data_IF_184960801798
#
_entry.id   IF_184960801798
#
_cell.length_a   1.000
_cell.length_b   1.000
_cell.length_c   1.000
_cell.angle_alpha   90.00
_cell.angle_beta   90.00
_cell.angle_gamma   90.00
#
_symmetry.space_group_name_H-M   'P 1'
#
loop_
_entity.id
_entity.type
_entity.pdbx_description
1 polymer ?
#
# COMPACT_ATOMS: atom_id res chain seq x y z
N UNK A 1 11.99 -16.32 -19.96
CA UNK A 1 12.41 -16.20 -18.70
C UNK A 1 13.20 -17.41 -18.29
N UNK A 2 14.55 -17.86 -17.87
CA UNK A 2 15.44 -18.81 -17.20
C UNK A 2 15.57 -19.05 -15.86
N UNK A 3 15.88 -20.19 -15.29
CA UNK A 3 15.67 -19.95 -13.81
C UNK A 3 16.47 -18.96 -13.18
N UNK A 4 17.62 -18.80 -13.68
CA UNK A 4 18.99 -18.00 -12.90
C UNK A 4 18.09 -16.44 -13.49
N UNK A 5 17.16 -15.74 -14.22
CA UNK A 5 16.65 -14.48 -14.11
C UNK A 5 15.99 -14.75 -13.49
N UNK A 6 15.02 -15.28 -13.36
CA UNK A 6 14.11 -15.62 -11.73
C UNK A 6 14.79 -15.47 -10.71
N UNK A 7 15.56 -16.19 -10.02
CA UNK A 7 16.87 -16.05 -9.19
C UNK A 7 17.11 -14.85 -9.05
N UNK A 8 17.61 -14.06 -10.37
CA UNK A 8 17.71 -12.21 -10.45
C UNK A 8 16.61 -11.65 -9.53
N UNK A 9 15.89 -11.55 -10.26
CA UNK A 9 14.46 -11.08 -10.26
C UNK A 9 13.79 -11.21 -8.58
N UNK A 10 13.87 -12.44 -8.29
CA UNK A 10 13.59 -12.57 -6.32
C UNK A 10 14.33 -12.33 -5.41
N UNK A 11 15.82 -12.45 -5.94
CA UNK A 11 16.78 -11.83 -4.91
C UNK A 11 16.83 -10.03 -5.25
N UNK A 12 16.76 -9.38 -5.81
CA UNK A 12 16.36 -8.48 -6.15
C UNK A 12 15.54 -7.28 -5.23
N UNK A 13 14.37 -8.33 -5.50
CA UNK A 13 12.72 -7.66 -4.49
C UNK A 13 13.36 -8.21 -2.74
N UNK A 14 14.13 -9.32 -2.57
CA UNK A 14 14.66 -9.64 -1.49
C UNK A 14 15.12 -8.83 -0.48
N UNK A 15 16.40 -8.28 -1.44
CA UNK A 15 17.29 -7.49 -1.26
C UNK A 15 16.82 -5.81 -0.66
N UNK A 16 16.15 -5.18 -1.42
CA UNK A 16 15.28 -4.35 -1.32
C UNK A 16 14.46 -4.31 -0.28
N UNK A 17 13.99 -5.55 0.35
CA UNK A 17 13.15 -5.51 1.48
C UNK A 17 14.26 -5.85 2.85
N UNK A 18 15.32 -6.10 2.61
CA UNK A 18 16.22 -6.41 3.76
C UNK A 18 16.58 -6.31 4.87
N UNK A 19 15.97 -5.42 5.58
CA UNK A 19 15.21 -4.88 6.54
C UNK A 19 13.82 -5.71 7.59
N UNK A 20 13.32 -5.98 6.87
CA UNK A 20 12.13 -7.00 7.29
C UNK A 20 12.24 -8.79 6.59
N UNK A 21 12.20 -9.48 7.52
CA UNK A 21 11.50 -10.63 6.64
C UNK A 21 10.10 -10.31 6.13
N UNK A 22 10.31 -11.12 4.76
CA UNK A 22 8.87 -11.08 4.02
C UNK A 22 8.30 -12.79 4.06
N UNK A 23 7.05 -12.74 4.17
CA UNK A 23 6.53 -14.05 3.77
C UNK A 23 6.22 -14.37 2.19
N UNK A 24 6.48 -15.64 2.19
CA UNK A 24 6.35 -16.10 0.30
C UNK A 24 4.77 -15.27 -0.19
N UNK A 25 4.08 -15.23 0.57
CA UNK A 25 2.56 -14.38 0.08
C UNK A 25 2.74 -13.00 0.14
N UNK A 26 3.99 -12.24 0.56
CA UNK A 26 4.41 -11.00 0.27
C UNK A 26 5.28 -11.49 -1.25
N UNK A 27 6.30 -12.08 -1.43
CA UNK A 27 7.16 -12.38 -2.84
C UNK A 27 6.57 -12.58 -3.64
N UNK A 28 5.18 -13.23 -3.70
CA UNK A 28 4.28 -13.50 -4.68
C UNK A 28 3.85 -12.21 -5.53
N UNK A 29 3.45 -11.35 -4.32
CA UNK A 29 2.69 -10.30 -4.50
C UNK A 29 4.02 -8.84 -4.95
N UNK A 30 5.10 -8.80 -4.61
CA UNK A 30 5.79 -7.71 -4.71
C UNK A 30 6.19 -8.50 -5.97
N UNK A 31 6.86 -9.66 -6.62
CA UNK A 31 7.06 -10.50 -7.64
C UNK A 31 5.73 -9.73 -8.94
N UNK A 32 4.63 -9.59 -8.71
CA UNK A 32 3.12 -9.49 -9.48
C UNK A 32 3.44 -8.18 -9.93
N UNK A 33 3.73 -7.30 -8.66
CA UNK A 33 3.91 -5.97 -8.85
C UNK A 33 5.27 -5.89 -9.98
N UNK A 34 6.23 -6.20 -9.72
CA UNK A 34 7.63 -6.08 -10.45
C UNK A 34 7.35 -6.28 -12.07
N UNK A 35 6.87 -7.67 -12.21
CA UNK A 35 6.79 -8.47 -13.22
C UNK A 35 5.00 -8.40 -13.97
N UNK A 36 4.38 -8.50 -13.22
CA UNK A 36 3.04 -8.12 -14.05
C UNK A 36 2.26 -9.76 -14.04
N UNK A 37 3.32 -10.36 -13.30
CA UNK A 37 2.45 -12.11 -13.82
C UNK A 37 2.87 -12.49 -12.14
N UNK A 38 2.30 -13.32 -11.83
CA UNK A 38 2.47 -14.03 -10.35
C UNK A 38 3.69 -15.33 -10.63
N UNK A 39 4.57 -15.60 -9.81
CA UNK A 39 5.92 -16.28 -9.73
C UNK A 39 5.40 -17.96 -10.22
N UNK A 40 5.89 -18.40 -11.67
CA UNK A 40 5.32 -19.73 -12.57
C UNK A 40 6.47 -21.01 -11.97
N UNK A 41 6.14 -21.43 -10.27
CA UNK A 41 6.98 -22.03 -9.97
C UNK A 41 6.31 -23.62 -10.69
N UNK A 42 5.26 -23.96 -10.98
CA UNK A 42 4.68 -25.53 -11.78
C UNK A 42 5.51 -25.62 -12.92
N UNK A 43 5.94 -23.99 -13.67
CA UNK A 43 6.55 -24.55 -14.99
C UNK A 43 7.85 -24.87 -14.91
N UNK A 44 8.45 -24.82 -13.64
CA UNK A 44 9.78 -25.36 -13.09
C UNK A 44 9.66 -26.73 -12.65
N UNK A 45 8.61 -27.35 -12.32
CA UNK A 45 8.02 -28.69 -11.83
C UNK A 45 8.05 -28.97 -10.15
N UNK A 46 7.85 -27.70 -9.58
CA UNK A 46 7.64 -27.61 -8.21
C UNK A 46 5.78 -27.38 -7.67
N UNK A 47 5.35 -28.17 -7.37
CA UNK A 47 4.00 -28.12 -6.67
C UNK A 47 3.51 -26.78 -5.55
N UNK A 48 4.86 -26.11 -5.40
CA UNK A 48 4.59 -25.44 -4.23
C UNK A 48 5.86 -23.91 -4.03
N UNK A 49 5.48 -22.96 -4.14
CA UNK A 49 6.27 -21.82 -4.19
C UNK A 49 7.46 -21.85 -2.94
N UNK A 50 7.06 -22.59 -2.19
CA UNK A 50 8.64 -22.78 -0.72
C UNK A 50 9.21 -23.93 -1.15
N UNK A 51 9.10 -24.85 -2.19
CA UNK A 51 10.28 -26.03 -2.54
C UNK A 51 10.39 -25.24 -3.53
N UNK A 52 9.81 -24.70 -4.67
CA UNK A 52 10.90 -23.88 -5.32
C UNK A 52 12.37 -22.93 -4.91
N UNK A 53 11.60 -21.70 -3.74
CA UNK A 53 12.72 -21.02 -3.24
C UNK A 53 13.48 -21.77 -2.28
N UNK A 54 13.20 -22.89 -2.15
CA UNK A 54 13.81 -23.73 -0.97
C UNK A 54 15.36 -24.27 -1.81
N UNK A 55 14.75 -24.59 -3.05
CA UNK A 55 15.84 -25.19 -4.39
C UNK A 55 17.04 -24.10 -4.98
N UNK A 56 16.40 -22.65 -4.95
CA UNK A 56 17.25 -21.19 -5.52
C UNK A 56 17.99 -20.97 -3.92
N UNK A 57 18.73 -21.64 -2.78
CA UNK A 57 19.25 -21.35 -1.52
C UNK A 57 20.46 -20.37 -1.44
N UNK A 58 21.07 -20.46 -3.10
CA UNK A 58 22.03 -19.49 -3.38
C UNK A 58 21.51 -18.08 -3.80
N UNK A 59 19.94 -17.96 -4.11
CA UNK A 59 19.63 -16.79 -4.49
C UNK A 59 18.90 -16.14 -2.19
N UNK A 60 18.19 -17.55 -1.96
CA UNK A 60 17.37 -16.97 -0.92
C UNK A 60 17.64 -17.87 0.19
N UNK A 61 17.22 -17.01 1.18
CA UNK A 61 17.01 -18.28 2.57
C UNK A 61 15.49 -17.96 3.23
N UNK A 62 14.99 -19.69 2.38
CA UNK A 62 13.89 -19.86 3.25
C UNK A 62 13.66 -20.21 4.79
N UNK A 63 12.84 -19.92 5.64
CA UNK A 63 12.57 -20.02 6.99
C UNK A 63 11.05 -20.52 7.46
N UNK A 64 10.88 -21.98 7.95
CA UNK A 64 9.44 -22.24 8.02
C UNK A 64 9.57 -23.05 6.40
N UNK A 65 7.96 -23.45 6.89
CA UNK A 65 7.49 -24.37 5.42
C UNK A 65 6.33 -23.64 5.27
N UNK A 66 5.56 -23.95 4.07
CA UNK A 66 4.01 -23.60 3.31
C UNK A 66 4.20 -21.85 3.17
N UNK A 67 3.02 -21.20 2.91
CA UNK A 67 2.52 -19.83 2.69
C UNK A 67 3.26 -19.05 3.72
N UNK A 68 3.30 -18.94 4.69
CA UNK A 68 3.52 -18.04 5.91
C UNK A 68 5.13 -18.55 6.59
N UNK A 69 5.78 -19.70 5.45
CA UNK A 69 7.37 -19.31 5.70
C UNK A 69 8.47 -17.70 4.98
N UNK A 70 8.92 -17.65 6.18
CA UNK A 70 9.89 -16.66 5.44
C UNK A 70 10.89 -16.64 4.77
N UNK A 71 10.77 -15.79 3.78
CA UNK A 71 11.74 -15.36 2.88
C UNK A 71 13.32 -14.18 3.35
N UNK A 72 14.36 -14.32 3.36
CA UNK A 72 15.62 -13.82 3.97
C UNK A 72 16.33 -13.51 2.72
N UNK A 73 17.33 -12.27 2.59
CA UNK A 73 18.63 -12.52 1.46
C UNK A 73 19.34 -13.18 1.88
N UNK A 74 19.84 -13.73 1.30
CA UNK A 74 21.77 -14.29 1.71
C UNK A 74 22.54 -12.81 1.80
N UNK A 75 22.75 -12.96 3.14
CA UNK A 75 24.31 -12.61 3.80
C UNK A 75 25.28 -12.80 3.20
N UNK A 76 26.12 -12.46 2.41
CA UNK A 76 27.46 -12.72 2.49
C UNK A 76 28.18 -11.50 3.17
N UNK A 77 29.67 -11.29 3.00
CA UNK A 77 30.29 -10.44 3.23
C UNK A 77 30.27 -8.84 2.07
N UNK A 78 30.29 -9.62 1.28
CA UNK A 78 29.95 -8.24 -0.17
C UNK A 78 28.29 -7.79 0.11
N UNK A 79 27.37 -8.27 0.53
CA UNK A 79 25.54 -8.36 0.73
C UNK A 79 25.70 -7.31 2.34
N UNK A 80 26.63 -7.46 2.95
CA UNK A 80 26.74 -6.66 4.65
C UNK A 80 25.91 -5.62 4.54
N UNK A 81 27.09 -4.78 3.98
CA UNK A 81 26.85 -3.28 3.70
C UNK A 81 25.32 -2.90 3.54
N UNK A 82 25.25 -2.99 2.57
CA UNK A 82 23.65 -2.76 1.34
C UNK A 82 22.69 -3.26 2.45
N UNK A 83 22.75 -4.41 3.39
CA UNK A 83 21.58 -4.86 4.41
C UNK A 83 21.68 -3.54 5.65
N UNK A 84 22.91 -3.43 5.70
CA UNK A 84 22.97 -1.65 6.95
C UNK A 84 22.39 -0.72 6.37
N UNK A 85 22.65 -0.44 5.34
CA UNK A 85 21.66 1.14 4.86
C UNK A 85 20.38 0.44 4.35
N UNK A 86 19.83 -0.70 4.06
CA UNK A 86 18.10 -0.38 4.04
C UNK A 86 18.30 -0.72 5.33
N UNK A 87 18.43 -1.27 6.42
CA UNK A 87 17.89 -1.25 7.93
C UNK A 87 18.30 0.22 8.21
N UNK A 88 18.91 0.88 7.95
CA UNK A 88 19.28 2.35 8.64
C UNK A 88 18.22 3.39 7.97
N UNK A 89 17.95 2.56 6.51
CA UNK A 89 17.19 3.39 5.88
C UNK A 89 15.51 3.69 6.81
N UNK A 90 15.03 2.44 6.56
CA UNK A 90 13.71 2.22 7.16
C UNK A 90 13.27 2.38 8.32
N UNK A 91 14.36 2.80 9.39
CA UNK A 91 13.90 3.06 10.85
C UNK A 91 14.00 4.71 10.76
N UNK A 92 14.63 5.38 9.78
CA UNK A 92 14.72 6.95 10.23
C UNK A 92 13.73 7.94 9.27
N UNK A 93 12.62 6.78 8.58
CA UNK A 93 11.10 6.93 8.58
C UNK A 93 10.13 7.45 9.25
N UNK A 94 10.54 7.48 10.29
CA UNK A 94 9.81 7.59 11.83
C UNK A 94 10.08 8.59 12.72
N UNK A 95 10.72 9.61 12.64
CA UNK A 95 10.52 11.14 13.17
C UNK A 95 9.22 11.80 13.13
N UNK A 96 8.29 11.30 13.80
CA UNK A 96 6.69 11.69 14.20
C UNK A 96 7.23 12.67 15.13
N UNK A 97 7.12 14.42 14.99
CA UNK A 97 7.50 14.86 16.19
C UNK A 97 5.75 14.90 17.14
N UNK A 98 6.05 13.95 18.19
CA UNK A 98 5.05 13.96 19.32
C UNK A 98 5.49 15.24 19.80
N UNK A 99 4.64 16.47 19.40
CA UNK A 99 5.10 17.36 20.75
C UNK A 99 3.86 17.54 21.35
N UNK A 100 4.98 16.69 22.85
CA UNK A 100 4.08 16.90 23.96
C UNK A 100 5.32 16.75 24.98
N UNK A 101 5.57 18.07 25.17
CA UNK A 101 6.47 18.51 26.15
C UNK A 101 6.14 20.06 26.61
N UNK A 102 4.93 20.37 27.47
CA UNK A 102 4.74 21.43 28.16
C UNK A 102 3.24 20.99 29.25
N UNK A 103 3.39 21.42 30.27
CA UNK A 103 2.29 22.12 30.73
C UNK A 103 0.87 21.71 31.01
N UNK A 104 0.60 21.02 32.03
CA UNK A 104 -0.56 20.75 32.51
C UNK A 104 -1.35 22.01 32.63
N UNK A 105 -2.55 22.01 32.13
CA UNK A 105 -3.63 23.56 32.31
C UNK A 105 -4.79 22.80 32.64
N UNK A 106 -4.88 23.31 33.83
CA UNK A 106 -6.66 23.27 34.76
C UNK A 106 -7.94 23.45 34.35
N UNK A 107 -8.81 22.31 34.98
CA UNK A 107 -9.98 22.43 34.42
C UNK A 107 -10.45 23.59 34.93
N UNK A 108 -10.80 24.54 34.00
CA UNK A 108 -12.11 25.73 34.06
C UNK A 108 -12.93 25.31 33.69
N UNK A 109 -14.01 25.71 34.24
CA UNK A 109 -15.54 25.54 33.56
C UNK A 109 -15.89 26.55 32.37
N UNK A 110 -16.56 26.18 31.56
CA UNK A 110 -16.87 26.85 30.62
C UNK A 110 -18.56 27.40 30.70
N UNK A 111 -18.88 28.36 31.55
CA UNK A 111 -20.37 28.92 31.66
C UNK A 111 -20.50 29.36 29.92
N UNK A 112 -22.03 29.11 29.16
CA UNK A 112 -22.13 30.03 28.27
C UNK A 112 -22.80 30.95 28.33
N UNK A 113 -22.15 32.04 28.68
CA UNK A 113 -23.28 33.33 28.62
C UNK A 113 -22.90 34.23 27.73
N UNK A 114 -24.42 33.79 26.65
CA UNK A 114 -24.82 35.38 26.23
C UNK A 114 -24.31 35.90 24.77
N UNK A 115 -25.49 36.42 23.78
CA UNK A 115 -24.40 37.30 22.97
C UNK A 115 -25.06 38.64 22.82
N UNK A 116 -24.11 39.66 22.51
CA UNK A 116 -24.48 41.29 21.77
C UNK A 116 -24.52 41.13 20.58
N UNK A 117 -25.17 41.80 19.96
CA UNK A 117 -25.50 41.88 17.95
C UNK A 117 -25.50 43.45 17.51
N UNK A 118 -25.41 43.37 16.54
CA UNK A 118 -26.03 44.65 15.49
C UNK A 118 -24.45 45.45 15.88
N UNK A 119 -24.09 46.66 15.12
CA UNK A 119 -24.64 46.81 13.46
C UNK A 119 -24.03 48.34 12.95
N UNK A 120 -23.12 48.06 11.84
CA UNK A 120 -22.93 48.91 10.56
C UNK A 120 -22.00 48.63 9.67
N UNK A 121 -22.41 48.51 8.26
CA UNK A 121 -22.51 49.36 7.54
C UNK A 121 -21.45 50.70 6.93
N UNK A 122 -20.51 50.23 6.30
CA UNK A 122 -19.79 50.66 4.90
C UNK A 122 -20.55 50.26 4.00
N UNK A 123 -20.43 51.18 2.66
CA UNK A 123 -21.17 50.40 1.41
C UNK A 123 -19.83 50.50 0.45
N UNK A 124 -19.56 49.40 -0.72
CA UNK A 124 -19.12 49.39 -1.73
C UNK A 124 -19.56 48.63 -2.92
N UNK A 125 -20.74 49.12 -4.14
CA UNK A 125 -21.45 47.91 -4.58
C UNK A 125 -20.65 48.10 -6.18
N UNK A 126 -19.89 46.66 -6.76
CA UNK A 126 -20.00 46.35 -8.09
C UNK A 126 -20.80 45.13 -8.31
N UNK A 127 -22.11 45.04 -8.96
CA UNK A 127 -22.92 44.38 -9.36
C UNK A 127 -22.21 43.68 -10.83
N UNK A 128 -22.41 42.70 -11.23
CA UNK A 128 -22.89 41.71 -12.26
C UNK A 128 -22.35 40.01 -12.20
N UNK A 129 -23.18 39.10 -12.93
CA UNK A 129 -24.59 38.85 -12.61
C UNK A 129 -24.82 37.30 -12.57
N UNK A 130 -26.28 36.90 -12.35
CA UNK A 130 -27.05 36.10 -12.79
C UNK A 130 -26.30 34.64 -13.06
N UNK A 131 -27.00 33.59 -13.23
CA UNK A 131 -28.31 33.09 -12.17
C UNK A 131 -28.70 31.56 -12.24
N UNK A 132 -29.10 31.17 -11.21
CA UNK A 132 -29.82 30.14 -11.20
C UNK A 132 -28.75 28.48 -10.68
N UNK A 133 -29.01 27.50 -9.82
CA UNK A 133 -30.04 27.04 -8.99
C UNK A 133 -31.23 26.55 -9.72
N UNK A 134 -31.34 25.01 -8.86
CA UNK A 134 -32.37 23.91 -8.89
C UNK A 134 -32.10 22.80 -10.04
N UNK A 135 -32.48 21.31 -9.85
CA UNK A 135 -33.39 21.06 -9.14
C UNK A 135 -32.97 19.93 -8.26
N UNK A 136 -34.05 19.65 -7.71
CA UNK A 136 -33.68 18.23 -6.73
C UNK A 136 -33.56 17.14 -6.72
N UNK A 137 -32.79 16.31 -5.63
CA UNK A 137 -33.37 14.46 -5.65
C UNK A 137 -34.69 14.47 -5.79
N UNK A 138 -34.92 12.89 -6.19
CA UNK A 138 -35.56 12.05 -5.88
C UNK A 138 -35.34 10.27 -6.10
N UNK A 139 -35.45 9.91 -5.22
CA UNK A 139 -35.30 8.57 -4.89
C UNK A 139 -36.42 7.44 -5.70
N UNK A 140 -36.11 6.44 -6.42
CA UNK A 140 -36.55 4.77 -5.74
C UNK A 140 -36.86 3.67 -7.23
N UNK A 141 -36.84 2.80 -7.02
CA UNK A 141 -37.09 1.48 -7.34
C UNK A 141 -37.06 0.94 -8.56
N UNK A 142 -35.70 -0.34 -8.81
CA UNK A 142 -36.78 -1.43 -9.02
C UNK A 142 -37.13 -2.17 -10.71
N UNK A 143 -36.00 -2.94 -11.39
CA UNK A 143 -36.28 -4.32 -11.78
C UNK A 143 -37.13 -4.20 -12.70
N UNK A 144 -37.49 -5.41 -13.90
CA UNK A 144 -37.69 -6.23 -14.84
C UNK A 144 -36.60 -6.51 -15.92
N UNK A 145 -36.94 -7.87 -16.45
CA UNK A 145 -35.79 -8.53 -17.10
C UNK A 145 -36.06 -7.83 -18.54
N UNK A 146 -35.70 -8.16 -20.07
CA UNK A 146 -35.35 -9.22 -20.71
C UNK A 146 -34.49 -8.98 -21.84
N UNK A 147 -33.42 -9.94 -22.47
CA UNK A 147 -32.98 -10.74 -22.62
C UNK A 147 -32.22 -11.07 -23.79
N UNK A 148 -31.15 -11.91 -24.27
CA UNK A 148 -30.37 -12.97 -25.64
C UNK A 148 -29.45 -11.74 -25.92
N UNK A 149 -28.64 -12.25 -26.18
CA UNK A 149 -28.03 -12.50 -27.65
C UNK A 149 -27.69 -11.66 -29.02
N UNK A 150 -26.65 -11.34 -29.63
CA UNK A 150 -25.53 -13.22 -29.86
C UNK A 150 -24.91 -12.14 -30.48
N UNK A 151 -24.19 -13.44 -31.12
CA UNK A 151 -22.58 -13.60 -31.79
C UNK A 151 -22.32 -11.95 -32.83
N UNK A 152 -21.01 -11.71 -32.80
CA UNK A 152 -20.26 -11.45 -34.00
C UNK A 152 -19.34 -11.94 -33.93
N UNK A 153 -19.45 -12.81 -35.40
CA UNK A 153 -18.14 -13.29 -35.93
C UNK A 153 -17.97 -13.37 -37.66
N UNK A 154 -16.53 -12.13 -37.49
CA UNK A 154 -16.03 -12.55 -39.03
C UNK A 154 -14.38 -12.37 -38.78
#
# INVERSE_FOLDING_TARGET
MNMEELKKIIQAIVISNAGCPMTILQLDRDFKCHEGYNIPYEKYGFQKLDAMLRSMSDAVQTKGQGSSALVLPVITAKSKHIREMVVKHKKNGKKRHAELSGCTVKKGKFEPSERPRANTRDDVVISTAKQNVQIRSANKSNNVVDTSCSLWTS
#
